data_IF_672256638597
#
_entry.id   IF_672256638597
#
_cell.length_a   1.000
_cell.length_b   1.000
_cell.length_c   1.000
_cell.angle_alpha   90.00
_cell.angle_beta   90.00
_cell.angle_gamma   90.00
#
_symmetry.space_group_name_H-M   'P 1'
#
loop_
_entity.id
_entity.type
_entity.pdbx_description
1 polymer ?
#
# COMPACT_ATOMS: atom_id res chain seq x y z
N UNK A 1 -26.26 -34.15 -20.21
CA UNK A 1 -25.55 -35.47 -19.63
C UNK A 1 -24.63 -34.87 -18.47
N UNK A 2 -25.03 -35.05 -17.23
CA UNK A 2 -26.08 -36.15 -16.25
C UNK A 2 -26.40 -35.81 -14.83
N UNK A 3 -26.78 -35.98 -14.29
CA UNK A 3 -27.19 -36.19 -13.15
C UNK A 3 -26.67 -36.95 -12.15
N UNK A 4 -26.01 -36.83 -10.90
CA UNK A 4 -25.88 -37.64 -9.87
C UNK A 4 -26.15 -37.53 -8.53
N UNK A 5 -25.92 -37.85 -7.44
CA UNK A 5 -26.72 -37.67 -6.30
C UNK A 5 -26.01 -37.57 -5.15
N UNK A 6 -26.29 -37.06 -4.06
CA UNK A 6 -25.81 -36.67 -2.78
C UNK A 6 -25.60 -37.79 -2.19
N UNK A 7 -24.54 -37.96 -1.66
CA UNK A 7 -24.17 -38.77 -0.19
C UNK A 7 -23.41 -37.94 0.94
N UNK A 8 -24.10 -37.68 2.28
CA UNK A 8 -22.97 -37.37 2.87
C UNK A 8 -22.24 -38.21 3.39
N UNK A 9 -20.61 -37.47 3.41
CA UNK A 9 -19.63 -38.37 4.00
C UNK A 9 -19.70 -37.83 5.44
N UNK A 10 -19.48 -38.37 6.33
CA UNK A 10 -19.45 -38.15 8.00
C UNK A 10 -17.84 -38.20 7.94
N UNK A 11 -17.37 -36.99 7.58
CA UNK A 11 -15.25 -36.99 8.06
C UNK A 11 -15.22 -36.46 9.38
N UNK A 12 -14.64 -36.96 9.93
CA UNK A 12 -14.16 -36.83 11.28
C UNK A 12 -13.08 -35.74 11.27
N UNK A 13 -13.25 -34.33 11.68
CA UNK A 13 -12.37 -33.05 11.76
C UNK A 13 -11.46 -34.24 12.96
N UNK A 14 -10.30 -34.55 12.54
CA UNK A 14 -8.91 -34.60 13.67
C UNK A 14 -8.90 -33.60 13.82
N UNK A 15 -8.64 -32.36 14.78
CA UNK A 15 -7.91 -31.52 15.06
C UNK A 15 -6.75 -31.09 14.82
N UNK A 16 -6.18 -30.89 13.88
CA UNK A 16 -5.21 -30.17 13.42
C UNK A 16 -4.22 -28.82 14.55
N UNK A 17 -4.15 -29.84 15.34
CA UNK A 17 -2.84 -28.87 15.90
C UNK A 17 -2.21 -27.76 15.39
N UNK A 18 -1.96 -26.50 16.10
CA UNK A 18 -0.74 -25.71 15.20
C UNK A 18 0.48 -26.21 15.39
N UNK A 19 0.80 -26.85 14.00
CA UNK A 19 2.21 -27.50 13.82
C UNK A 19 2.87 -25.97 13.91
N UNK A 20 3.65 -25.56 15.05
CA UNK A 20 4.99 -24.36 14.85
C UNK A 20 5.22 -25.19 13.35
N UNK A 21 5.49 -23.91 12.66
CA UNK A 21 6.21 -23.72 11.60
C UNK A 21 7.50 -23.86 12.63
N UNK A 22 8.48 -24.17 12.31
CA UNK A 22 10.08 -24.32 12.76
C UNK A 22 10.04 -23.07 11.61
N UNK A 23 10.50 -22.10 12.19
CA UNK A 23 11.57 -20.70 11.90
C UNK A 23 12.63 -21.85 11.09
N UNK A 24 12.70 -22.42 10.12
CA UNK A 24 13.49 -23.15 9.11
C UNK A 24 14.58 -21.29 9.05
N UNK A 25 16.31 -21.73 9.48
CA UNK A 25 17.22 -20.69 8.68
C UNK A 25 16.40 -20.11 7.56
N UNK A 26 16.76 -18.90 7.04
CA UNK A 26 16.33 -18.71 5.34
C UNK A 26 17.58 -19.15 4.54
N UNK A 27 16.66 -19.76 3.38
CA UNK A 27 17.85 -20.54 2.26
C UNK A 27 18.70 -19.53 2.11
N UNK A 28 20.43 -20.17 2.13
CA UNK A 28 21.34 -19.49 1.74
C UNK A 28 21.87 -18.37 1.00
N UNK A 29 20.54 -18.59 0.02
CA UNK A 29 21.37 -18.42 -1.29
C UNK A 29 20.25 -16.89 -1.77
N UNK A 30 19.82 -16.01 -1.50
CA UNK A 30 18.57 -15.15 -0.76
C UNK A 30 19.86 -13.89 -0.84
N UNK A 31 20.17 -12.98 -1.68
CA UNK A 31 21.04 -11.55 -1.62
C UNK A 31 20.60 -10.54 -1.12
N UNK A 32 19.88 -10.55 -0.26
CA UNK A 32 19.14 -9.45 0.75
C UNK A 32 19.56 -9.51 2.16
N UNK A 33 20.50 -10.69 2.53
CA UNK A 33 21.52 -10.97 4.09
C UNK A 33 22.71 -11.30 3.31
N UNK A 34 23.24 -10.10 2.82
CA UNK A 34 24.46 -10.15 2.89
C UNK A 34 25.51 -9.72 3.76
N UNK A 35 25.19 -9.96 5.16
CA UNK A 35 25.74 -9.60 6.48
C UNK A 35 26.68 -11.08 6.60
N UNK A 36 28.00 -10.69 6.04
CA UNK A 36 29.10 -11.01 6.16
C UNK A 36 29.09 -11.58 7.69
N UNK A 37 29.14 -12.26 8.47
CA UNK A 37 28.72 -12.83 9.34
C UNK A 37 29.78 -12.00 10.62
N UNK A 38 28.67 -11.13 11.21
CA UNK A 38 28.91 -10.27 12.68
C UNK A 38 29.77 -8.40 12.20
N UNK A 39 29.68 -8.11 11.15
CA UNK A 39 29.70 -6.85 10.68
C UNK A 39 28.85 -6.00 10.27
N UNK A 40 28.80 -5.07 11.37
CA UNK A 40 27.75 -4.57 11.28
C UNK A 40 27.59 -3.05 9.87
N UNK A 41 26.36 -3.45 9.31
CA UNK A 41 25.81 -2.90 7.72
C UNK A 41 26.38 -1.55 7.45
N UNK A 42 26.82 -0.83 6.19
CA UNK A 42 27.09 0.40 6.24
C UNK A 42 26.45 1.81 6.28
N UNK A 43 27.12 2.95 7.50
CA UNK A 43 25.96 4.07 7.55
C UNK A 43 25.31 4.36 6.80
N UNK A 44 24.48 5.31 6.40
CA UNK A 44 23.18 5.86 5.68
C UNK A 44 23.91 7.00 5.17
N UNK A 45 23.87 7.30 4.10
CA UNK A 45 24.80 8.55 3.37
C UNK A 45 23.97 9.16 2.75
N UNK A 46 23.76 10.59 2.87
CA UNK A 46 23.53 11.28 2.06
C UNK A 46 23.97 12.36 1.20
N UNK A 47 23.50 12.46 0.25
CA UNK A 47 24.35 13.64 -1.15
C UNK A 47 23.26 14.59 -1.77
N UNK A 48 23.49 15.57 -1.22
CA UNK A 48 22.75 16.42 -2.20
C UNK A 48 23.48 17.13 -3.55
N UNK A 49 22.64 17.35 -4.33
CA UNK A 49 23.24 17.54 -5.97
C UNK A 49 22.33 18.84 -6.07
N UNK A 50 22.74 19.69 -7.19
CA UNK A 50 21.84 20.91 -7.80
C UNK A 50 20.44 20.23 -8.45
N UNK A 51 20.12 19.00 -9.13
CA UNK A 51 19.06 18.56 -9.29
C UNK A 51 18.74 17.49 -8.43
N UNK A 52 19.09 16.71 -7.90
CA UNK A 52 19.16 15.46 -7.12
C UNK A 52 19.34 15.43 -5.65
N UNK A 53 18.78 14.48 -4.54
CA UNK A 53 19.27 13.87 -3.81
C UNK A 53 19.57 12.09 -3.90
N UNK A 54 20.68 11.82 -3.44
CA UNK A 54 21.04 10.60 -3.30
C UNK A 54 21.26 9.99 -1.77
N UNK A 55 20.44 8.91 -1.75
CA UNK A 55 20.84 8.61 -0.55
C UNK A 55 21.28 6.84 -0.44
N UNK A 56 22.04 6.25 -0.06
CA UNK A 56 22.67 5.31 -0.08
C UNK A 56 23.05 4.41 1.22
N UNK A 57 22.60 3.29 2.05
CA UNK A 57 22.77 2.72 2.95
C UNK A 57 23.69 1.13 3.03
N UNK A 58 24.02 1.34 1.93
CA UNK A 58 25.39 0.04 1.18
C UNK A 58 24.84 -0.99 0.68
N UNK A 59 23.21 -1.19 0.54
CA UNK A 59 22.85 -1.74 0.39
C UNK A 59 21.65 -1.63 -1.55
N UNK A 60 20.82 -0.69 -1.08
CA UNK A 60 20.76 -0.04 -2.11
C UNK A 60 20.95 1.70 -2.24
N UNK A 61 21.00 2.37 -3.46
CA UNK A 61 20.98 3.75 -3.54
C UNK A 61 20.22 4.39 -4.52
N UNK A 62 19.07 5.07 -3.78
CA UNK A 62 17.94 5.62 -4.02
C UNK A 62 18.12 7.23 -4.58
N UNK A 63 17.63 7.75 -5.78
CA UNK A 63 18.12 8.59 -6.32
C UNK A 63 16.63 9.69 -6.54
N UNK A 64 16.52 10.65 -6.04
CA UNK A 64 15.24 11.86 -6.31
C UNK A 64 15.71 12.82 -6.58
N UNK A 65 14.45 13.75 -7.73
CA UNK A 65 14.79 14.84 -8.12
C UNK A 65 14.88 16.07 -7.11
N UNK A 66 15.08 17.20 -7.16
CA UNK A 66 14.93 18.23 -6.30
C UNK A 66 14.49 19.54 -7.49
N UNK A 67 13.35 20.05 -6.68
CA UNK A 67 12.91 19.73 -5.34
C UNK A 67 11.42 18.86 -5.39
N UNK A 68 11.26 18.47 -7.05
CA UNK A 68 10.01 17.67 -7.36
C UNK A 68 9.95 16.16 -6.29
N UNK A 69 10.84 15.67 -6.09
CA UNK A 69 10.55 14.58 -5.06
C UNK A 69 10.36 13.46 -5.91
N UNK A 70 10.53 13.28 -7.34
CA UNK A 70 10.31 12.07 -7.86
C UNK A 70 11.38 10.98 -7.84
N UNK A 71 11.12 9.68 -7.65
CA UNK A 71 12.30 8.49 -7.81
C UNK A 71 12.91 7.96 -8.90
N UNK A 72 13.69 9.02 -9.54
CA UNK A 72 14.30 8.98 -11.03
C UNK A 72 15.61 7.86 -11.15
N UNK A 73 15.92 6.92 -9.88
CA UNK A 73 17.01 6.02 -9.81
C UNK A 73 16.54 5.06 -8.66
N UNK A 74 16.51 3.86 -8.95
CA UNK A 74 16.95 2.61 -7.53
C UNK A 74 18.02 1.90 -7.73
N UNK A 75 19.28 1.86 -7.41
CA UNK A 75 20.57 1.11 -7.66
C UNK A 75 20.11 0.16 -6.78
N UNK A 76 20.68 -1.37 -7.42
CA UNK A 76 20.76 -2.55 -6.54
C UNK A 76 21.81 -3.72 -7.12
N UNK A 77 22.11 -4.60 -6.22
CA UNK A 77 23.07 -5.60 -6.59
C UNK A 77 23.39 -5.44 -8.67
N UNK A 78 24.06 -4.41 -8.51
CA UNK A 78 25.04 -3.96 -9.59
C UNK A 78 24.25 -3.65 -10.87
N UNK A 79 22.92 -3.51 -10.79
CA UNK A 79 21.91 -2.75 -11.55
C UNK A 79 21.73 -1.02 -11.42
N UNK A 80 22.27 -0.73 -12.05
CA UNK A 80 22.27 0.78 -12.05
C UNK A 80 20.87 1.69 -12.26
N UNK A 81 19.89 0.75 -12.63
CA UNK A 81 19.02 1.36 -12.70
C UNK A 81 18.17 0.28 -11.83
N UNK A 82 16.62 0.41 -11.56
CA UNK A 82 15.68 -0.96 -11.80
C UNK A 82 14.26 -0.37 -11.93
N UNK A 83 14.31 1.08 -12.29
CA UNK A 83 13.30 1.64 -13.11
C UNK A 83 13.60 1.78 -14.56
N UNK A 84 12.66 2.05 -15.22
CA UNK A 84 12.38 1.61 -16.68
C UNK A 84 12.99 3.55 -17.21
N UNK A 85 14.33 3.26 -17.58
CA UNK A 85 15.50 4.33 -18.01
C UNK A 85 15.24 5.00 -19.32
N UNK A 86 14.00 4.56 -20.37
CA UNK A 86 13.55 5.19 -21.36
C UNK A 86 12.76 5.90 -20.89
N UNK A 87 11.91 6.18 -19.81
CA UNK A 87 10.64 7.05 -19.52
C UNK A 87 12.06 8.33 -19.05
N UNK A 88 11.24 9.01 -19.18
CA UNK A 88 11.66 10.73 -18.67
C UNK A 88 11.30 10.41 -16.81
N UNK A 89 12.34 11.36 -16.49
CA UNK A 89 12.26 11.13 -14.89
C UNK A 89 11.42 11.27 -14.23
N UNK A 90 10.59 12.39 -14.32
CA UNK A 90 8.95 12.52 -14.11
C UNK A 90 7.89 11.70 -13.90
N UNK A 91 8.64 9.90 -14.81
CA UNK A 91 7.80 8.98 -15.05
C UNK A 91 8.25 8.09 -14.88
N UNK A 92 8.94 8.09 -13.84
CA UNK A 92 9.92 6.12 -13.63
C UNK A 92 9.02 5.83 -11.86
N UNK A 93 9.14 6.88 -11.37
CA UNK A 93 9.18 6.18 -9.39
C UNK A 93 8.31 7.54 -9.02
N UNK A 94 7.08 7.70 -8.62
CA UNK A 94 6.55 8.74 -8.67
C UNK A 94 5.19 8.51 -7.61
N UNK A 95 4.66 9.45 -6.51
CA UNK A 95 3.46 9.64 -6.34
C UNK A 95 2.19 10.55 -7.24
N UNK A 96 1.11 9.89 -7.47
CA UNK A 96 0.35 10.84 -8.26
C UNK A 96 -0.91 10.50 -8.00
N UNK A 97 -1.78 11.53 -7.61
CA UNK A 97 -3.36 11.44 -7.43
C UNK A 97 -4.32 11.69 -9.02
N UNK A 98 -5.53 11.27 -9.03
CA UNK A 98 -6.35 11.95 -9.81
C UNK A 98 -7.65 12.60 -8.67
N UNK A 99 -7.91 13.88 -9.27
CA UNK A 99 -8.86 14.66 -8.40
C UNK A 99 -9.94 15.55 -9.08
N UNK A 100 -10.85 16.30 -8.74
CA UNK A 100 -11.90 17.17 -9.56
C UNK A 100 -12.57 18.20 -8.55
N UNK A 101 -12.85 18.98 -8.64
CA UNK A 101 -13.80 19.83 -8.45
C UNK A 101 -15.40 19.37 -8.18
N UNK A 102 -15.96 19.07 -7.48
CA UNK A 102 -17.45 18.41 -7.37
C UNK A 102 -18.22 18.27 -8.73
N UNK A 103 -18.57 17.27 -8.81
CA UNK A 103 -19.61 16.60 -10.59
C UNK A 103 -18.91 16.82 -11.80
N UNK A 104 -17.47 17.41 -11.55
CA UNK A 104 -16.28 17.36 -12.93
C UNK A 104 -15.66 16.05 -13.03
N UNK A 105 -14.68 15.81 -14.13
CA UNK A 105 -13.86 14.69 -14.62
C UNK A 105 -12.66 15.06 -13.76
N UNK A 106 -12.02 13.84 -13.14
CA UNK A 106 -11.36 13.65 -12.95
C UNK A 106 -9.91 13.91 -13.55
N UNK A 107 -8.88 15.02 -13.45
CA UNK A 107 -7.60 15.40 -13.45
C UNK A 107 -6.23 14.75 -13.01
N UNK A 108 -5.38 14.26 -13.44
CA UNK A 108 -4.54 13.13 -13.20
C UNK A 108 -3.33 14.32 -12.87
N UNK A 109 -2.37 13.79 -11.61
CA UNK A 109 -1.60 14.97 -10.80
C UNK A 109 -0.12 14.46 -10.56
N UNK A 110 0.91 14.29 -11.45
CA UNK A 110 2.15 13.23 -10.70
C UNK A 110 2.48 14.99 -9.79
N UNK A 111 2.82 14.29 -8.67
CA UNK A 111 2.94 15.04 -7.00
C UNK A 111 4.28 15.51 -7.38
N UNK A 112 4.31 16.75 -7.56
CA UNK A 112 5.95 17.06 -7.45
C UNK A 112 6.44 18.44 -6.72
N UNK A 113 7.25 18.09 -5.71
CA UNK A 113 7.35 18.85 -4.89
C UNK A 113 7.95 20.66 -5.22
N UNK A 114 7.67 21.58 -4.58
CA UNK A 114 8.35 22.91 -4.81
C UNK A 114 9.66 23.03 -3.42
N UNK A 115 9.16 22.22 -2.26
CA UNK A 115 10.47 22.67 -1.66
C UNK A 115 11.00 21.38 -1.15
N UNK A 116 12.40 21.22 -0.82
CA UNK A 116 12.67 20.14 -0.44
C UNK A 116 13.56 20.39 0.75
N UNK A 117 13.58 19.67 2.08
CA UNK A 117 13.96 19.48 3.24
C UNK A 117 14.60 18.47 3.61
N UNK A 118 16.13 18.02 4.37
CA UNK A 118 16.43 17.17 5.02
C UNK A 118 15.64 16.92 6.38
N UNK A 119 14.83 16.17 6.66
CA UNK A 119 14.22 16.21 8.16
C UNK A 119 15.05 15.53 9.35
N UNK A 120 15.78 14.25 8.97
CA UNK A 120 16.86 13.52 9.79
C UNK A 120 17.77 13.00 8.85
N UNK A 121 18.87 13.22 9.58
CA UNK A 121 20.02 12.33 8.83
C UNK A 121 21.14 12.22 9.53
N UNK A 122 21.43 11.30 10.00
CA UNK A 122 22.19 10.67 10.87
C UNK A 122 23.00 8.65 10.21
N UNK A 123 23.51 8.07 10.81
CA UNK A 123 23.81 7.11 10.56
C UNK A 123 22.89 5.77 10.50
N UNK A 124 22.36 5.70 10.94
CA UNK A 124 21.13 5.16 11.15
C UNK A 124 19.95 5.19 9.91
N UNK A 125 19.73 6.77 9.77
CA UNK A 125 18.56 7.17 9.10
C UNK A 125 18.70 8.65 8.28
N UNK A 126 18.38 8.39 7.53
CA UNK A 126 17.88 9.54 6.22
C UNK A 126 16.28 9.43 6.21
N UNK A 127 15.85 10.95 6.63
CA UNK A 127 14.44 11.31 6.16
C UNK A 127 14.44 12.51 5.61
N UNK A 128 13.97 12.57 3.91
CA UNK A 128 13.77 13.57 3.25
C UNK A 128 12.07 14.26 3.24
N UNK A 129 11.65 15.16 3.20
CA UNK A 129 10.41 15.90 2.81
C UNK A 129 10.91 16.74 1.61
N UNK A 130 9.37 16.38 0.67
CA UNK A 130 9.06 16.84 -0.92
C UNK A 130 7.92 17.41 -0.98
N UNK A 131 7.69 19.35 -0.34
CA UNK A 131 6.25 19.52 0.08
C UNK A 131 6.24 20.55 -1.46
N UNK A 132 4.57 20.69 -1.38
CA UNK A 132 3.79 21.42 -2.51
C UNK A 132 3.00 22.25 -1.66
N UNK A 133 2.64 23.26 -1.20
CA UNK A 133 1.49 23.89 -0.63
C UNK A 133 0.53 24.35 -1.86
N UNK A 134 -0.69 24.61 -1.23
CA UNK A 134 -1.30 24.86 -2.49
C UNK A 134 -2.15 26.57 -2.01
N UNK A 135 -1.98 27.51 -2.90
CA UNK A 135 -2.64 28.71 -2.52
C UNK A 135 -4.23 28.90 -4.21
N UNK A 136 -4.63 30.39 -3.90
CA UNK A 136 -5.84 30.43 -4.76
C UNK A 136 -5.25 30.35 -6.32
N UNK A 137 -3.84 30.66 -6.49
CA UNK A 137 -3.25 31.17 -7.89
C UNK A 137 -3.08 29.67 -8.63
N UNK A 138 -3.27 28.46 -7.75
CA UNK A 138 -3.38 26.92 -8.04
C UNK A 138 -4.30 26.32 -8.41
N UNK A 139 -5.25 27.24 -8.38
CA UNK A 139 -6.69 26.65 -8.43
C UNK A 139 -7.44 26.36 -9.74
N UNK A 140 -7.86 24.81 -10.15
CA UNK A 140 -8.47 24.32 -11.47
C UNK A 140 -6.64 23.63 -12.08
N UNK A 141 -5.26 23.98 -11.30
CA UNK A 141 -4.09 23.41 -11.84
C UNK A 141 -3.85 22.34 -11.08
N UNK A 142 -3.89 22.65 -9.89
CA UNK A 142 -3.79 21.63 -8.66
C UNK A 142 -4.57 21.31 -7.74
N UNK A 143 -5.06 19.76 -7.04
CA UNK A 143 -5.97 20.00 -6.01
C UNK A 143 -5.88 20.55 -4.61
N UNK A 144 -6.92 21.30 -4.13
CA UNK A 144 -6.36 22.14 -2.47
C UNK A 144 -5.92 21.13 -1.59
N UNK A 145 -4.67 20.99 -1.44
CA UNK A 145 -4.27 20.47 -0.45
C UNK A 145 -2.60 21.02 -0.70
N UNK A 146 -2.23 20.93 0.56
CA UNK A 146 -0.96 20.93 1.27
C UNK A 146 -0.24 19.57 1.06
N UNK A 147 0.58 18.78 0.34
CA UNK A 147 0.93 18.18 0.10
C UNK A 147 2.80 18.08 1.02
N UNK A 148 2.75 17.00 1.54
CA UNK A 148 4.25 16.36 2.16
C UNK A 148 4.61 15.54 1.79
N UNK A 149 5.26 15.23 0.75
CA UNK A 149 5.77 13.50 0.47
C UNK A 149 7.42 13.68 1.43
N UNK A 150 7.36 11.84 1.89
CA UNK A 150 8.44 11.70 2.57
C UNK A 150 8.71 10.61 2.12
N UNK A 151 10.23 10.26 2.17
CA UNK A 151 10.88 9.22 1.90
C UNK A 151 12.38 9.14 3.15
N UNK A 152 12.22 7.92 3.83
CA UNK A 152 13.11 7.00 4.71
C UNK A 152 13.42 6.18 4.07
N UNK A 153 14.85 5.95 4.14
CA UNK A 153 15.91 5.09 4.35
C UNK A 153 16.93 4.99 5.44
N UNK A 154 16.41 3.41 6.20
CA UNK A 154 16.75 2.96 7.02
C UNK A 154 18.41 1.91 6.53
N UNK A 155 19.47 2.29 8.00
CA UNK A 155 21.03 1.18 8.07
C UNK A 155 20.19 0.02 7.73
N UNK A 156 20.88 -0.43 6.96
CA UNK A 156 20.41 -2.56 6.69
C UNK A 156 19.20 -2.81 6.22
N UNK A 157 18.30 -1.68 5.87
CA UNK A 157 17.29 -2.13 5.13
C UNK A 157 17.46 -3.12 3.83
N UNK A 158 17.32 -3.50 2.99
CA UNK A 158 17.13 -3.60 1.66
C UNK A 158 16.05 -3.23 0.99
N UNK A 159 16.05 -1.52 1.16
CA UNK A 159 14.38 -0.90 0.70
C UNK A 159 14.32 0.62 1.11
N UNK A 160 13.41 1.25 0.84
CA UNK A 160 13.10 2.27 1.47
C UNK A 160 11.76 2.57 1.57
N UNK A 161 11.35 3.38 2.06
CA UNK A 161 9.85 3.42 3.33
C UNK A 161 9.52 4.59 2.72
N UNK A 162 8.30 5.32 2.06
CA UNK A 162 7.54 6.33 1.77
C UNK A 162 6.15 6.62 2.20
N UNK A 163 5.81 7.72 2.62
CA UNK A 163 4.49 8.17 3.35
C UNK A 163 4.05 9.76 2.54
N UNK A 164 3.09 9.88 2.57
CA UNK A 164 2.76 11.40 2.73
C UNK A 164 1.93 11.92 3.49
N UNK A 165 1.66 12.90 3.55
CA UNK A 165 1.00 14.08 4.90
C UNK A 165 -0.01 15.10 4.14
N UNK A 166 -0.96 14.44 3.97
CA UNK A 166 -2.37 15.47 2.67
C UNK A 166 -2.97 16.32 4.50
N UNK A 167 -3.28 17.77 3.80
CA UNK A 167 -3.82 18.55 4.44
C UNK A 167 -4.61 19.83 3.59
N UNK A 168 -6.23 19.83 3.80
CA UNK A 168 -7.09 20.74 3.08
C UNK A 168 -7.34 21.84 4.34
N UNK A 169 -6.71 22.87 4.21
CA UNK A 169 -7.53 24.24 5.06
C UNK A 169 -9.25 24.48 4.84
N UNK A 170 -9.75 24.96 5.94
CA UNK A 170 -11.51 25.28 5.64
C UNK A 170 -11.35 26.34 4.71
N UNK A 171 -10.58 27.17 4.41
CA UNK A 171 -10.97 28.26 3.26
C UNK A 171 -10.76 27.75 2.06
N UNK A 172 -10.33 26.92 1.92
CA UNK A 172 -10.25 26.46 0.54
C UNK A 172 -11.12 25.98 -0.25
N UNK A 173 -11.37 25.66 -1.85
CA UNK A 173 -12.27 25.25 -2.48
C UNK A 173 -12.72 23.73 -2.49
N UNK A 174 -14.05 23.60 -2.27
CA UNK A 174 -14.59 21.91 -2.70
C UNK A 174 -13.61 21.44 -3.37
N UNK A 175 -13.57 19.45 -3.06
CA UNK A 175 -12.81 18.86 -3.96
C UNK A 175 -13.16 17.08 -3.91
N UNK A 176 -12.92 16.89 -4.52
CA UNK A 176 -13.26 14.77 -4.51
C UNK A 176 -11.71 14.37 -4.85
N UNK A 177 -11.14 13.41 -3.99
CA UNK A 177 -10.21 12.25 -4.38
C UNK A 177 -10.66 10.74 -5.18
N UNK A 178 -10.56 10.94 -6.30
CA UNK A 178 -10.49 9.67 -7.08
C UNK A 178 -9.63 8.92 -6.84
N UNK A 179 -8.68 9.14 -6.73
CA UNK A 179 -7.54 8.23 -6.54
C UNK A 179 -6.38 9.03 -6.37
N UNK A 180 -5.09 7.87 -5.11
CA UNK A 180 -4.02 8.28 -4.77
C UNK A 180 -3.40 7.26 -4.65
N UNK A 181 -1.89 6.89 -4.88
CA UNK A 181 -0.78 6.42 -5.27
C UNK A 181 0.24 6.19 -5.24
N UNK A 182 0.77 5.49 -4.88
CA UNK A 182 2.81 5.45 -5.70
C UNK A 182 2.54 4.69 -6.62
N UNK A 183 3.32 4.96 -7.72
CA UNK A 183 3.58 4.15 -8.96
C UNK A 183 4.83 3.60 -9.12
N UNK A 184 5.30 2.57 -9.49
CA UNK A 184 7.05 2.62 -9.70
C UNK A 184 7.00 1.95 -11.17
N UNK A 185 7.53 2.12 -12.58
CA UNK A 185 8.00 1.74 -13.47
C UNK A 185 8.79 1.50 -13.39
N UNK A 186 9.01 -0.42 -13.65
CA UNK A 186 9.96 -1.15 -13.25
C UNK A 186 10.62 -1.09 -15.10
N UNK A 187 12.00 -1.91 -15.24
CA UNK A 187 12.19 -2.06 -16.65
C UNK A 187 11.68 -3.32 -17.55
N UNK A 188 11.18 -3.48 -18.61
CA UNK A 188 10.79 -4.47 -18.84
C UNK A 188 11.89 -5.37 -19.25
N UNK A 189 12.89 -5.15 -19.42
CA UNK A 189 13.80 -6.18 -19.47
C UNK A 189 14.52 -7.16 -18.35
N UNK A 190 14.05 -6.40 -17.26
CA UNK A 190 14.80 -7.36 -15.87
C UNK A 190 13.42 -8.20 -15.31
N UNK A 191 12.26 -7.01 -15.34
CA UNK A 191 11.00 -7.50 -14.52
C UNK A 191 10.18 -7.97 -15.66
N UNK A 192 9.99 -9.42 -15.42
CA UNK A 192 9.07 -10.46 -16.74
C UNK A 192 8.03 -11.05 -15.72
N UNK A 193 8.17 -11.63 -14.67
CA UNK A 193 7.10 -12.00 -13.62
C UNK A 193 6.50 -10.81 -12.29
N UNK A 194 5.23 -11.76 -12.74
CA UNK A 194 4.59 -10.90 -11.40
C UNK A 194 3.96 -11.74 -10.55
N UNK A 195 4.17 -11.32 -9.17
CA UNK A 195 3.63 -12.21 -7.53
C UNK A 195 2.16 -11.26 -7.21
N UNK A 196 1.19 -11.54 -7.26
CA UNK A 196 -0.11 -10.88 -5.55
C UNK A 196 -0.41 -11.87 -4.98
N UNK A 197 -0.68 -12.87 -4.88
CA UNK A 197 -0.99 -13.80 -3.95
C UNK A 197 0.29 -15.33 -4.41
N UNK A 198 -0.02 -16.48 -3.44
CA UNK A 198 0.54 -17.83 -3.91
C UNK A 198 -0.25 -18.49 -4.77
N UNK A 199 -1.69 -17.97 -5.12
CA UNK A 199 -2.55 -18.31 -6.53
C UNK A 199 -2.40 -17.74 -7.59
N UNK A 200 -1.90 -16.73 -7.43
CA UNK A 200 -1.92 -15.56 -8.67
C UNK A 200 -0.14 -14.97 -8.87
N UNK A 201 0.43 -16.11 -9.59
CA UNK A 201 1.74 -15.63 -10.19
C UNK A 201 2.11 -16.05 -11.60
N UNK A 202 2.55 -15.18 -12.29
CA UNK A 202 2.23 -15.44 -14.13
C UNK A 202 3.77 -14.50 -14.47
N UNK A 203 4.16 -15.30 -15.60
CA UNK A 203 4.97 -14.50 -16.76
C UNK A 203 3.84 -13.81 -17.03
N UNK A 204 4.19 -12.25 -17.46
CA UNK A 204 3.54 -11.03 -17.67
C UNK A 204 3.01 -10.65 -19.24
N UNK A 205 2.27 -10.04 -20.13
CA UNK A 205 2.70 -9.67 -20.92
C UNK A 205 3.74 -8.66 -21.22
N UNK A 206 4.71 -8.34 -22.01
CA UNK A 206 5.14 -7.14 -22.21
C UNK A 206 4.34 -6.06 -22.52
N UNK A 207 4.73 -4.26 -22.58
CA UNK A 207 4.27 -3.55 -23.33
C UNK A 207 4.15 -3.31 -24.67
N UNK A 208 4.56 -4.14 -25.17
CA UNK A 208 5.05 -4.38 -26.74
C UNK A 208 3.86 -5.36 -27.38
N UNK A 209 3.78 -6.19 -26.41
CA UNK A 209 2.12 -7.43 -26.71
C UNK A 209 1.10 -6.82 -27.19
N UNK A 210 0.77 -5.06 -26.61
CA UNK A 210 0.03 -4.63 -26.32
C UNK A 210 -0.33 -3.62 -27.88
N UNK A 211 0.48 -4.07 -28.28
CA UNK A 211 0.81 -2.85 -29.95
C UNK A 211 0.05 -3.46 -31.22
N UNK A 212 -0.51 -2.41 -32.07
CA UNK A 212 -0.61 -2.98 -33.24
C UNK A 212 -0.58 -4.02 -33.58
N UNK A 213 -1.40 -5.32 -34.29
CA UNK A 213 -0.84 -6.43 -35.03
C UNK A 213 -0.31 -7.62 -34.12
N UNK A 214 -0.51 -7.05 -32.51
CA UNK A 214 0.01 -7.95 -31.63
C UNK A 214 -0.92 -8.41 -30.35
N UNK A 215 -1.96 -7.62 -30.70
CA UNK A 215 -3.26 -7.67 -29.71
C UNK A 215 -4.27 -7.56 -30.71
N UNK A 216 -5.45 -7.85 -30.04
CA UNK A 216 -6.69 -7.32 -30.39
C UNK A 216 -7.49 -6.89 -29.40
N UNK A 217 -8.17 -5.49 -29.53
CA UNK A 217 -9.03 -4.96 -27.87
C UNK A 217 -10.23 -5.84 -27.99
N UNK A 218 -10.74 -5.71 -26.94
CA UNK A 218 -12.05 -6.54 -26.28
C UNK A 218 -13.31 -5.11 -25.93
N UNK A 219 -14.24 -5.93 -25.58
CA UNK A 219 -15.25 -5.00 -25.04
C UNK A 219 -14.97 -3.96 -24.36
N UNK A 220 -13.82 -4.23 -23.27
CA UNK A 220 -13.59 -2.71 -22.47
C UNK A 220 -12.16 -2.49 -23.00
N UNK A 221 -11.56 -1.27 -23.17
CA UNK A 221 -10.80 -0.91 -23.23
C UNK A 221 -9.20 -1.59 -22.48
N UNK A 222 -9.32 -1.70 -21.38
CA UNK A 222 -8.66 -1.98 -20.28
C UNK A 222 -8.06 -3.84 -20.75
N UNK A 223 -8.56 -4.14 -21.70
CA UNK A 223 -8.90 -5.52 -21.82
C UNK A 223 -8.46 -6.01 -23.38
N UNK A 224 -7.04 -7.04 -24.00
CA UNK A 224 -6.88 -7.14 -25.00
C UNK A 224 -6.61 -8.45 -25.33
N UNK A 225 -7.01 -9.41 -26.33
CA UNK A 225 -6.33 -10.64 -26.65
C UNK A 225 -5.21 -10.45 -27.28
N UNK A 226 -4.42 -11.36 -26.86
CA UNK A 226 -2.90 -11.73 -26.99
C UNK A 226 -3.20 -12.73 -28.66
N UNK A 227 -2.64 -11.92 -29.65
CA UNK A 227 -2.99 -12.77 -31.18
C UNK A 227 -1.55 -13.03 -31.67
N UNK A 228 -0.36 -12.07 -31.58
CA UNK A 228 0.82 -12.16 -31.73
C UNK A 228 1.72 -11.59 -30.79
N UNK A 229 1.62 -12.26 -29.34
CA UNK A 229 2.57 -11.72 -28.57
C UNK A 229 4.30 -12.13 -28.60
N UNK A 230 5.30 -11.52 -28.39
CA UNK A 230 6.65 -11.46 -27.96
C UNK A 230 6.86 -13.37 -27.66
N UNK A 231 6.32 -13.72 -26.58
CA UNK A 231 6.20 -15.21 -25.81
C UNK A 231 5.34 -15.87 -26.60
N UNK A 232 5.64 -16.66 -27.29
CA UNK A 232 4.33 -17.49 -27.71
C UNK A 232 3.42 -18.39 -26.97
N UNK A 233 4.00 -18.27 -25.79
CA UNK A 233 3.12 -19.33 -24.99
C UNK A 233 1.81 -18.36 -24.36
N UNK A 234 1.88 -17.12 -24.14
CA UNK A 234 1.00 -16.17 -24.17
C UNK A 234 0.16 -15.88 -24.90
N UNK A 235 -0.11 -16.65 -25.95
CA UNK A 235 -0.69 -16.42 -27.48
C UNK A 235 -2.24 -17.26 -27.29
N UNK A 236 -3.37 -16.41 -27.26
CA UNK A 236 -4.79 -17.07 -27.15
C UNK A 236 -5.22 -15.93 -25.60
N UNK A 237 -4.07 -15.92 -24.69
CA UNK A 237 -4.61 -15.12 -23.59
C UNK A 237 -5.53 -13.84 -23.82
N UNK A 238 -6.33 -13.43 -22.72
CA UNK A 238 -6.43 -11.62 -22.35
C UNK A 238 -5.79 -11.15 -21.58
N UNK A 239 -5.13 -10.27 -21.46
CA UNK A 239 -4.48 -9.25 -20.56
C UNK A 239 -5.02 -7.99 -20.12
N UNK A 240 -5.48 -7.99 -18.60
CA UNK A 240 -6.88 -7.08 -18.21
C UNK A 240 -5.70 -6.69 -17.05
N UNK A 241 -6.12 -5.48 -16.97
CA UNK A 241 -5.55 -4.99 -15.66
C UNK A 241 -6.12 -5.08 -13.93
N UNK A 242 -7.64 -5.65 -14.61
CA UNK A 242 -8.50 -5.98 -13.01
C UNK A 242 -8.13 -7.33 -13.04
N UNK A 243 -7.34 -8.13 -13.92
CA UNK A 243 -6.97 -9.38 -12.84
C UNK A 243 -6.03 -9.44 -11.53
N UNK A 244 -5.49 -7.97 -12.13
CA UNK A 244 -4.56 -7.67 -10.87
C UNK A 244 -4.86 -7.02 -9.90
N UNK A 245 -6.16 -7.16 -9.26
CA UNK A 245 -6.83 -6.77 -7.62
C UNK A 245 -6.98 -7.94 -6.67
N UNK A 246 -6.81 -7.49 -5.91
CA UNK A 246 -7.15 -8.48 -4.67
C UNK A 246 -7.78 -7.08 -3.62
N UNK A 247 -8.66 -8.05 -2.49
CA UNK A 247 -9.19 -7.23 -1.62
C UNK A 247 -8.55 -6.74 -0.46
N UNK A 248 -8.38 -5.25 0.11
CA UNK A 248 -8.04 -4.69 0.64
C UNK A 248 -6.87 -5.40 1.67
N UNK A 249 -8.01 -6.43 2.85
CA UNK A 249 -7.19 -7.01 3.87
C UNK A 249 -6.58 -8.54 3.07
N UNK A 250 -6.27 -8.66 2.00
CA UNK A 250 -5.41 -9.86 1.16
C UNK A 250 -4.20 -8.69 0.15
N UNK A 251 -4.40 -7.61 0.31
CA UNK A 251 -3.41 -6.98 -0.56
C UNK A 251 -2.37 -7.13 0.75
N UNK A 252 -1.21 -8.37 1.21
CA UNK A 252 -0.52 -8.32 1.87
C UNK A 252 1.03 -7.98 1.08
N UNK A 253 1.54 -8.68 0.07
CA UNK A 253 2.58 -8.70 -0.77
C UNK A 253 2.33 -8.56 -2.06
N UNK A 254 2.73 -7.86 -3.17
CA UNK A 254 2.52 -7.83 -4.50
C UNK A 254 3.70 -7.46 -5.18
N UNK A 255 4.08 -7.88 -6.36
CA UNK A 255 4.33 -6.76 -7.43
C UNK A 255 5.50 -7.51 -8.59
N UNK A 256 5.97 -6.85 -8.81
CA UNK A 256 7.22 -7.67 -9.89
C UNK A 256 8.43 -8.00 -9.05
N UNK A 257 7.81 -8.72 -7.97
CA UNK A 257 9.02 -8.96 -6.60
C UNK A 257 9.19 -7.70 -5.93
N UNK A 258 8.00 -7.16 -5.63
CA UNK A 258 7.97 -5.59 -4.24
C UNK A 258 6.53 -4.76 -4.89
N UNK A 259 6.23 -4.49 -3.51
CA UNK A 259 6.31 -4.84 -2.23
C UNK A 259 4.46 -4.34 -0.86
N UNK A 260 5.42 -4.31 0.23
CA UNK A 260 3.50 -4.24 0.94
C UNK A 260 3.30 -2.76 1.63
N UNK A 261 1.98 -2.36 2.32
CA UNK A 261 1.79 -1.62 3.32
C UNK A 261 1.17 -2.14 4.69
N UNK A 262 2.43 -1.91 5.59
CA UNK A 262 2.01 -2.40 7.14
C UNK A 262 1.09 -2.56 7.78
N UNK A 263 0.58 -1.35 7.56
CA UNK A 263 -0.96 -1.42 7.49
C UNK A 263 -2.03 -0.97 6.80
N UNK A 264 -3.26 -1.35 7.07
CA UNK A 264 -4.07 -0.94 6.09
C UNK A 264 -5.33 0.36 6.75
N UNK A 265 -4.94 1.11 7.55
CA UNK A 265 -5.51 2.18 8.34
C UNK A 265 -5.98 3.64 7.49
N UNK A 266 -4.84 3.43 6.11
CA UNK A 266 -5.06 4.84 5.43
C UNK A 266 -5.88 4.32 4.26
N UNK A 267 -6.59 3.11 4.15
CA UNK A 267 -7.13 2.78 2.96
C UNK A 267 -8.62 3.23 3.01
N UNK A 268 -9.21 3.60 2.14
CA UNK A 268 -11.04 3.52 2.19
C UNK A 268 -11.44 2.32 2.05
N UNK A 269 -12.64 2.20 2.42
CA UNK A 269 -13.83 1.09 1.86
C UNK A 269 -13.80 0.06 2.71
N UNK A 270 -13.04 -0.30 3.65
CA UNK A 270 -12.78 -1.52 4.32
C UNK A 270 -12.39 -2.52 3.67
N UNK A 271 -12.34 -3.74 4.04
CA UNK A 271 -11.02 -4.81 4.38
C UNK A 271 -11.84 -5.30 3.31
N UNK A 272 -12.83 -5.57 2.90
CA UNK A 272 -13.80 -6.39 1.16
C UNK A 272 -13.37 -5.67 0.38
N UNK A 273 -12.92 -4.41 -0.17
CA UNK A 273 -12.96 -2.95 -1.20
C UNK A 273 -11.67 -4.20 -2.21
N UNK A 274 -12.07 -4.47 -3.23
CA UNK A 274 -10.77 -4.19 -3.92
C UNK A 274 -9.93 -3.42 -4.75
N UNK A 275 -8.76 -3.36 -5.09
CA UNK A 275 -8.07 -2.13 -5.41
C UNK A 275 -7.03 -2.99 -6.23
N UNK A 276 -6.38 -2.25 -7.29
CA UNK A 276 -5.07 -2.86 -8.33
C UNK A 276 -3.80 -3.23 -7.38
N UNK A 277 -3.25 -3.65 -7.75
CA UNK A 277 -2.05 -4.08 -6.73
C UNK A 277 -0.68 -4.13 -7.63
N UNK A 278 -1.20 -4.31 -9.08
CA UNK A 278 -0.29 -4.17 -10.03
C UNK A 278 -1.22 -3.95 -11.54
N UNK A 279 -0.07 -3.71 -12.39
CA UNK A 279 -1.08 -3.11 -13.36
C UNK A 279 -0.43 -3.75 -14.96
N UNK A 280 -0.85 -3.77 -15.97
CA UNK A 280 -0.85 -4.37 -17.01
C UNK A 280 1.17 -3.95 -17.80
N UNK A 281 1.71 -4.22 -17.74
CA UNK A 281 3.25 -3.86 -17.90
C UNK A 281 4.10 -3.92 -16.74
N UNK A 282 5.48 -3.91 -16.80
CA UNK A 282 5.85 -3.86 -15.36
C UNK A 282 5.90 -2.41 -14.59
N UNK A 283 4.60 -2.58 -13.98
CA UNK A 283 4.25 -0.90 -12.92
C UNK A 283 3.87 -2.01 -11.76
N UNK A 284 4.17 -1.54 -10.48
CA UNK A 284 3.75 -1.62 -9.41
C UNK A 284 3.25 -0.65 -8.98
N UNK A 285 1.92 -0.81 -7.98
CA UNK A 285 1.34 0.28 -7.35
C UNK A 285 0.79 0.14 -6.08
N UNK A 286 0.84 1.15 -5.37
CA UNK A 286 0.44 1.24 -3.57
C UNK A 286 -0.17 2.06 -3.88
N UNK A 287 -1.65 1.25 -3.48
CA UNK A 287 -2.88 2.12 -3.71
C UNK A 287 -3.43 2.30 -2.28
N UNK A 288 -3.67 3.90 -1.90
CA UNK A 288 -4.21 4.14 -0.88
C UNK A 288 -5.82 4.51 -1.11
N UNK A 289 -6.18 5.40 -1.62
CA UNK A 289 -7.34 5.93 -2.18
C UNK A 289 -7.65 5.39 -3.89
N UNK A 290 -8.90 4.35 -3.54
CA UNK A 290 -9.53 4.91 -5.18
C UNK A 290 -10.89 4.31 -5.77
N UNK A 291 -11.26 5.08 -6.74
CA UNK A 291 -12.99 4.83 -7.18
C UNK A 291 -13.32 3.48 -7.76
N UNK A 292 -12.27 2.60 -7.56
CA UNK A 292 -12.30 1.56 -8.18
C UNK A 292 -13.21 0.42 -7.80
N UNK A 293 -14.42 -0.28 -7.88
CA UNK A 293 -15.31 -1.09 -7.65
C UNK A 293 -15.97 -0.75 -6.55
N UNK A 294 -16.03 0.33 -6.19
CA UNK A 294 -16.90 1.08 -5.54
C UNK A 294 -17.63 2.35 -5.94
N UNK A 295 -17.09 3.15 -7.28
CA UNK A 295 -17.84 4.49 -7.98
C UNK A 295 -17.51 5.04 -6.52
N UNK A 296 -18.35 6.50 -7.05
CA UNK A 296 -18.30 7.70 -6.18
C UNK A 296 -18.78 8.20 -4.98
N UNK A 297 -19.05 6.71 -4.33
CA UNK A 297 -19.80 6.75 -3.37
C UNK A 297 -18.69 6.41 -1.73
N UNK A 298 -17.71 6.19 -2.01
CA UNK A 298 -16.41 5.44 -1.17
C UNK A 298 -15.35 6.46 -1.91
N UNK A 299 -15.72 7.72 -2.22
CA UNK A 299 -14.35 8.77 -2.45
C UNK A 299 -14.66 9.54 -1.23
N UNK A 300 -13.13 10.04 -0.97
CA UNK A 300 -13.19 11.20 0.11
C UNK A 300 -13.73 12.61 -0.54
N UNK A 301 -14.58 13.39 -0.25
CA UNK A 301 -15.05 14.28 -1.22
C UNK A 301 -15.00 15.79 0.37
N UNK A 302 -14.26 16.92 0.19
CA UNK A 302 -14.33 17.83 0.86
C UNK A 302 -15.35 18.79 0.99
N UNK A 303 -15.88 19.47 1.68
CA UNK A 303 -17.16 20.87 2.12
C UNK A 303 -16.28 22.52 2.41
N UNK A 304 -16.67 23.03 1.52
CA UNK A 304 -16.38 24.52 2.64
C UNK A 304 -16.17 24.21 3.74
N UNK A 305 -15.33 25.21 4.22
CA UNK A 305 -15.34 24.86 5.67
C UNK A 305 -14.36 23.94 6.48
N UNK A 306 -14.66 22.39 5.51
CA UNK A 306 -13.89 21.04 6.16
C UNK A 306 -12.29 21.52 6.34
N UNK A 307 -11.72 21.14 7.64
CA UNK A 307 -10.62 20.78 8.30
C UNK A 307 -10.21 19.49 7.64
N UNK A 308 -9.11 19.05 7.54
CA UNK A 308 -8.94 18.11 6.62
C UNK A 308 -7.63 17.68 7.19
N UNK A 309 -6.53 16.66 7.35
CA UNK A 309 -5.06 15.60 7.28
C UNK A 309 -5.42 14.60 7.42
N UNK A 310 -4.33 14.08 6.48
CA UNK A 310 -4.26 12.55 7.06
C UNK A 310 -2.65 12.17 6.16
N UNK A 311 -2.34 10.65 6.96
CA UNK A 311 -1.13 10.46 6.84
C UNK A 311 -1.38 9.14 6.02
N UNK A 312 -0.58 9.08 4.71
CA UNK A 312 -0.31 7.85 3.98
C UNK A 312 0.76 7.00 4.03
N UNK A 313 0.78 5.59 4.74
CA UNK A 313 1.77 4.69 4.82
C UNK A 313 2.35 5.18 6.03
N UNK A 314 3.41 4.84 6.40
CA UNK A 314 4.55 4.56 5.61
C UNK A 314 4.48 3.20 4.96
N UNK A 315 4.67 2.78 3.86
CA UNK A 315 4.93 1.49 3.04
C UNK A 315 6.36 1.66 2.90
N UNK A 316 6.79 -0.14 2.85
CA UNK A 316 7.88 -0.29 2.24
C UNK A 316 8.15 -0.51 0.75
N UNK A 317 9.37 -0.04 0.60
CA UNK A 317 9.71 -0.40 -1.23
C UNK A 317 11.14 -1.25 -0.97
N UNK A 318 10.49 -2.76 -0.65
CA UNK A 318 11.55 -3.71 -0.19
C UNK A 318 12.56 -4.26 -1.91
N UNK A 319 13.57 -4.41 -1.77
CA UNK A 319 14.15 -4.76 -3.19
C UNK A 319 14.88 -6.34 -2.37
N UNK A 320 14.99 -7.77 -3.50
CA UNK A 320 15.33 -8.66 -2.76
C UNK A 320 16.30 -9.49 -4.37
N UNK A 321 17.16 -9.63 -4.36
CA UNK A 321 17.93 -10.84 -5.60
C UNK A 321 17.56 -12.19 -4.89
N UNK A 322 17.56 -13.38 -6.11
CA UNK A 322 18.23 -15.07 -5.75
C UNK A 322 19.41 -15.03 -6.80
N UNK A 323 20.42 -16.16 -6.54
CA UNK A 323 21.18 -16.69 -7.68
C UNK A 323 20.51 -16.94 -8.80
N UNK A 324 19.64 -18.06 -8.67
CA UNK A 324 19.09 -18.76 -9.66
C UNK A 324 18.15 -18.19 -10.46
N UNK A 325 17.38 -17.23 -9.77
CA UNK A 325 16.35 -16.10 -10.66
C UNK A 325 15.18 -17.12 -10.37
N UNK A 326 14.47 -17.86 -9.31
CA UNK A 326 13.91 -18.26 -8.69
C UNK A 326 12.47 -17.75 -8.51
N UNK A 327 11.54 -17.42 -9.00
CA UNK A 327 10.68 -16.47 -8.19
C UNK A 327 9.92 -17.18 -7.07
N UNK A 328 9.53 -18.54 -6.72
CA UNK A 328 9.69 -18.82 -5.37
C UNK A 328 10.08 -18.21 -4.53
N UNK A 329 11.68 -18.44 -4.38
CA UNK A 329 12.59 -18.02 -3.29
C UNK A 329 12.43 -16.47 -2.89
N UNK A 330 12.39 -15.71 -3.98
CA UNK A 330 11.86 -14.29 -3.79
C UNK A 330 10.39 -13.70 -3.07
N UNK A 331 9.68 -15.02 -3.70
CA UNK A 331 8.38 -14.54 -3.08
C UNK A 331 8.14 -14.89 -1.41
N UNK A 332 8.80 -16.07 -1.49
CA UNK A 332 9.14 -16.28 0.26
C UNK A 332 9.67 -15.59 0.88
N UNK A 333 10.57 -15.20 0.69
CA UNK A 333 11.40 -14.02 1.33
C UNK A 333 10.73 -12.48 1.35
N UNK A 334 10.50 -12.24 0.46
CA UNK A 334 9.18 -11.63 0.35
C UNK A 334 7.91 -11.43 1.58
N UNK A 335 7.46 -12.58 1.71
CA UNK A 335 6.77 -12.78 2.59
C UNK A 335 7.48 -13.12 4.14
N UNK A 336 8.47 -13.63 4.17
CA UNK A 336 9.44 -13.33 5.43
C UNK A 336 9.33 -11.79 6.16
N UNK A 337 9.88 -11.03 5.09
CA UNK A 337 9.97 -9.53 5.57
C UNK A 337 8.57 -9.13 5.83
N UNK A 338 7.60 -9.51 4.71
CA UNK A 338 6.48 -8.67 5.23
C UNK A 338 5.78 -9.02 6.40
N UNK A 339 6.18 -9.93 7.11
CA UNK A 339 5.66 -10.28 8.42
C UNK A 339 6.43 -9.61 9.51
N UNK A 340 7.82 -9.53 8.71
CA UNK A 340 8.80 -8.27 10.35
C UNK A 340 7.71 -6.97 10.13
N UNK A 341 7.46 -6.68 8.83
CA UNK A 341 7.17 -5.20 8.85
C UNK A 341 5.14 -5.39 9.74
N UNK A 342 4.63 -6.14 9.68
CA UNK A 342 3.35 -6.22 10.30
C UNK A 342 3.83 -5.99 11.90
N UNK A 343 4.93 -6.80 12.64
CA UNK A 343 5.26 -6.79 13.90
C UNK A 343 5.83 -5.58 14.28
N UNK A 344 6.90 -4.78 13.10
CA UNK A 344 7.04 -3.48 13.33
C UNK A 344 6.26 -1.89 13.43
N UNK A 345 5.15 -2.80 12.90
CA UNK A 345 3.74 -1.41 12.81
C UNK A 345 3.07 -1.54 14.18
N UNK A 346 2.80 -0.06 14.88
CA UNK A 346 3.04 1.10 14.12
C UNK A 346 5.10 1.74 14.47
N UNK A 347 5.45 1.89 13.39
CA UNK A 347 6.92 2.46 13.71
C UNK A 347 7.33 3.67 14.17
N UNK A 348 8.20 3.62 14.42
CA UNK A 348 9.12 4.80 15.41
C UNK A 348 9.79 5.69 14.98
N UNK A 349 10.37 5.40 13.79
CA UNK A 349 11.13 6.38 13.41
C UNK A 349 10.94 7.29 12.44
N UNK A 350 9.60 7.22 11.96
CA UNK A 350 9.23 8.35 11.13
C UNK A 350 9.17 9.55 11.89
N UNK A 351 10.04 11.06 11.28
CA UNK A 351 10.31 12.13 12.48
C UNK A 351 9.29 12.89 12.23
N UNK A 352 7.98 12.80 11.68
CA UNK A 352 6.95 13.90 11.63
C UNK A 352 5.88 13.52 12.57
N UNK A 353 5.21 15.05 13.34
CA UNK A 353 4.14 14.34 14.61
C UNK A 353 3.44 14.29 14.16
N UNK A 354 2.60 14.22 12.80
CA UNK A 354 1.55 13.98 12.55
C UNK A 354 1.65 12.28 12.37
N UNK A 355 2.43 11.51 11.88
CA UNK A 355 2.42 10.38 11.93
C UNK A 355 2.52 9.36 14.13
N UNK A 356 1.27 9.59 13.88
CA UNK A 356 1.33 8.92 15.72
C UNK A 356 1.95 7.53 15.64
N UNK A 357 3.13 7.91 17.07
CA UNK A 357 3.50 6.52 17.63
C UNK A 357 2.78 5.46 18.01
N UNK A 358 3.27 4.34 17.53
CA UNK A 358 3.11 3.18 18.99
C UNK A 358 2.61 3.87 20.23
N UNK A 359 3.09 4.73 21.27
CA UNK A 359 2.72 5.02 22.33
C UNK A 359 1.70 6.35 22.73
N UNK A 360 1.32 6.79 21.03
CA UNK A 360 0.18 7.70 20.85
C UNK A 360 -0.91 6.94 20.07
N UNK A 361 -0.89 5.59 20.43
CA UNK A 361 -1.88 4.84 19.80
C UNK A 361 -2.70 3.89 20.89
N UNK A 362 -3.77 3.83 20.85
CA UNK A 362 -5.06 3.00 21.74
C UNK A 362 -5.19 2.05 21.29
N UNK A 363 -5.53 0.76 21.61
CA UNK A 363 -6.18 -0.63 21.43
C UNK A 363 -7.81 -0.24 22.14
N UNK A 364 -8.79 -1.21 21.24
CA UNK A 364 -10.06 -1.70 22.01
C UNK A 364 -10.03 -2.91 21.30
N UNK A 365 -10.24 -3.55 23.13
CA UNK A 365 -10.49 -5.20 23.12
C UNK A 365 -11.63 -5.29 23.46
N UNK A 366 -12.46 -5.81 23.24
CA UNK A 366 -13.76 -6.31 23.32
C UNK A 366 -14.00 -8.02 22.85
N UNK A 367 -15.50 -8.45 22.97
CA UNK A 367 -15.88 -9.47 22.22
C UNK A 367 -17.59 -9.09 21.45
N UNK A 368 -17.65 -9.60 20.10
CA UNK A 368 -18.51 -9.70 19.39
C UNK A 368 -19.68 -10.72 19.81
N UNK A 369 -20.53 -10.58 19.92
CA UNK A 369 -21.70 -11.64 20.28
C UNK A 369 -23.01 -11.18 19.38
N UNK A 370 -23.38 -12.08 18.55
CA UNK A 370 -24.62 -11.87 18.14
C UNK A 370 -25.65 -13.15 18.36
N UNK A 371 -26.68 -11.99 18.73
CA UNK A 371 -28.11 -12.72 19.25
C UNK A 371 -29.00 -12.90 18.00
N UNK A 372 -28.84 -14.43 17.35
CA UNK A 372 -29.69 -15.07 16.58
C UNK A 372 -30.64 -16.25 16.75
N UNK A 373 -31.89 -16.00 16.98
CA UNK A 373 -32.80 -17.03 18.02
C UNK A 373 -33.34 -18.48 16.90
N UNK A 374 -33.08 -17.96 15.73
CA UNK A 374 -33.29 -19.13 15.22
C UNK A 374 -32.25 -20.12 14.91
N UNK A 375 -31.41 -19.72 15.31
CA UNK A 375 -29.70 -20.51 15.77
C UNK A 375 -29.36 -21.11 16.93
N UNK A 376 -29.99 -20.13 17.90
CA UNK A 376 -29.62 -20.04 19.64
C UNK A 376 -30.41 -19.26 20.43
N UNK A 377 -30.82 -19.65 21.30
CA UNK A 377 -31.83 -19.02 22.17
C UNK A 377 -30.49 -18.19 23.05
N UNK A 378 -29.26 -17.96 23.28
CA UNK A 378 -27.84 -18.01 23.92
C UNK A 378 -27.20 -16.87 23.00
N UNK A 379 -26.19 -15.81 22.85
CA UNK A 379 -25.81 -15.21 22.54
C UNK A 379 -24.54 -16.14 22.15
N UNK A 380 -24.39 -15.88 20.41
CA UNK A 380 -22.79 -16.75 20.29
C UNK A 380 -22.23 -16.23 20.16
N UNK A 381 -20.75 -16.45 19.72
CA UNK A 381 -19.96 -15.86 19.27
C UNK A 381 -19.95 -15.88 17.88
N UNK A 382 -19.71 -14.11 17.29
CA UNK A 382 -19.42 -13.56 16.06
C UNK A 382 -18.25 -14.68 15.35
N UNK A 383 -18.45 -15.50 14.57
CA UNK A 383 -17.60 -15.67 13.44
C UNK A 383 -17.30 -14.90 12.01
N UNK A 384 -16.04 -14.93 11.63
CA UNK A 384 -15.90 -14.29 10.15
C UNK A 384 -16.53 -12.69 10.22
N UNK A 385 -16.81 -12.09 11.41
CA UNK A 385 -17.12 -10.66 11.19
C UNK A 385 -15.89 -9.58 11.24
N UNK A 386 -16.24 -8.38 11.22
CA UNK A 386 -15.23 -7.26 11.24
C UNK A 386 -15.74 -6.49 11.82
N UNK A 387 -14.80 -5.44 12.57
CA UNK A 387 -14.84 -4.40 13.50
C UNK A 387 -14.00 -3.37 13.26
N UNK A 388 -14.75 -2.29 12.81
CA UNK A 388 -14.28 -0.82 12.59
C UNK A 388 -14.47 0.03 13.00
N UNK A 389 -13.56 1.08 13.40
CA UNK A 389 -13.76 2.52 14.18
C UNK A 389 -14.49 3.17 13.23
N UNK A 390 -15.48 4.03 13.06
CA UNK A 390 -15.35 5.33 12.10
C UNK A 390 -16.45 6.37 13.22
N UNK A 391 -15.70 7.63 12.49
CA UNK A 391 -15.94 8.93 13.41
C UNK A 391 -17.94 8.51 13.90
N UNK A 392 -18.22 9.59 14.72
CA UNK A 392 -19.83 9.75 14.80
C UNK A 392 -20.24 10.56 13.65
N UNK A 393 -21.42 9.92 13.23
CA UNK A 393 -22.64 10.65 12.35
C UNK A 393 -23.85 9.73 12.13
N UNK A 394 -24.38 9.91 10.99
CA UNK A 394 -26.19 9.29 11.10
C UNK A 394 -25.55 7.89 10.94
N UNK A 395 -26.90 7.28 11.06
CA UNK A 395 -27.19 5.85 10.96
C UNK A 395 -26.83 5.40 9.55
N UNK A 396 -25.76 4.56 9.70
CA UNK A 396 -25.20 3.75 8.42
C UNK A 396 -24.28 4.97 7.43
N UNK A 397 -24.07 6.17 8.24
CA UNK A 397 -22.96 7.05 7.43
C UNK A 397 -21.56 6.09 7.75
N UNK A 398 -21.48 5.09 8.78
CA UNK A 398 -19.96 4.54 8.75
C UNK A 398 -19.87 4.08 7.31
N UNK A 399 -20.99 3.34 6.48
CA UNK A 399 -20.62 2.44 5.10
C UNK A 399 -19.78 3.27 3.93
N UNK A 400 -20.26 4.59 4.34
CA UNK A 400 -19.58 5.51 2.87
C UNK A 400 -18.31 6.05 3.98
N UNK A 401 -17.96 6.20 4.75
CA UNK A 401 -16.80 7.04 5.61
C UNK A 401 -15.52 6.45 4.71
N UNK A 402 -14.82 7.41 4.61
CA UNK A 402 -13.50 7.15 3.87
C UNK A 402 -12.30 8.24 3.80
N UNK A 403 -12.78 9.20 4.46
CA UNK A 403 -11.65 10.04 4.71
C UNK A 403 -10.95 10.03 6.07
N UNK A 404 -12.04 9.14 7.20
CA UNK A 404 -11.46 8.81 8.24
C UNK A 404 -12.01 7.14 8.58
N UNK A 405 -11.45 6.30 8.84
CA UNK A 405 -11.25 4.78 9.07
C UNK A 405 -10.03 4.64 10.04
N UNK A 406 -10.43 4.36 10.84
CA UNK A 406 -9.56 3.40 11.73
C UNK A 406 -9.69 1.88 11.40
N UNK A 407 -8.74 1.25 10.46
CA UNK A 407 -9.09 -0.24 10.63
C UNK A 407 -8.32 -0.98 11.81
N UNK A 408 -8.87 -1.30 12.87
CA UNK A 408 -8.22 -2.34 13.61
C UNK A 408 -8.25 -3.58 13.02
N UNK A 409 -7.35 -4.09 12.86
CA UNK A 409 -6.73 -5.31 12.68
C UNK A 409 -7.15 -5.90 14.27
N UNK A 410 -8.28 -6.22 14.71
CA UNK A 410 -8.52 -7.46 15.34
C UNK A 410 -8.14 -8.81 15.76
N UNK A 411 -6.50 -9.08 15.23
CA UNK A 411 -6.44 -10.60 15.41
C UNK A 411 -6.99 -11.10 16.73
N UNK A 412 -8.04 -12.11 16.33
CA UNK A 412 -9.52 -12.50 17.55
C UNK A 412 -7.47 -13.81 17.88
N UNK A 413 -6.68 -13.94 18.66
CA UNK A 413 -6.36 -14.91 19.59
C UNK A 413 -7.26 -15.12 20.66
N UNK A 414 -7.71 -16.43 20.21
CA UNK A 414 -8.51 -16.87 21.39
C UNK A 414 -8.39 -17.07 22.48
N UNK A 415 -8.54 -15.96 23.70
CA UNK A 415 -9.18 -16.63 25.20
C UNK A 415 -9.84 -15.47 25.79
N UNK A 416 -10.52 -15.45 26.73
CA UNK A 416 -10.74 -14.97 27.77
C UNK A 416 -11.92 -12.93 27.69
N UNK A 417 -12.50 -13.16 28.84
CA UNK A 417 -13.67 -11.96 29.46
C UNK A 417 -13.91 -10.92 28.41
N UNK A 418 -14.97 -10.19 27.84
CA UNK A 418 -15.74 -9.87 28.86
C UNK A 418 -17.47 -9.16 27.48
N UNK A 419 -18.45 -9.30 28.77
CA UNK A 419 -19.79 -8.65 28.21
C UNK A 419 -19.65 -6.78 27.93
N UNK A 420 -21.06 -6.85 27.11
CA UNK A 420 -21.45 -5.37 26.61
C UNK A 420 -22.24 -4.52 27.61
N UNK A 421 -22.51 -4.05 28.60
CA UNK A 421 -23.52 -3.06 28.79
C UNK A 421 -22.39 -2.03 28.83
N UNK A 422 -23.10 -1.08 27.78
CA UNK A 422 -22.24 0.47 28.06
C UNK A 422 -22.40 1.40 29.13
N UNK A 423 -21.29 1.26 30.44
CA UNK A 423 -21.22 2.16 30.84
C UNK A 423 -19.65 2.68 30.81
N UNK A 424 -19.06 3.73 30.49
CA UNK A 424 -18.46 4.38 30.59
C UNK A 424 -17.86 4.88 32.18
N UNK A 425 -16.47 4.30 32.63
CA UNK A 425 -15.68 5.01 33.50
C UNK A 425 -14.67 5.79 32.46
N UNK A 426 -14.71 7.10 32.77
CA UNK A 426 -13.77 7.72 32.16
C UNK A 426 -12.88 8.06 33.44
N UNK A 427 -11.53 7.51 33.68
CA UNK A 427 -10.61 7.63 34.22
C UNK A 427 -9.62 9.11 33.46
N UNK A 428 -9.68 10.14 34.34
CA UNK A 428 -9.22 11.61 34.27
C UNK A 428 -8.09 11.73 32.64
N UNK A 429 -8.96 12.25 31.52
CA UNK A 429 -8.32 12.65 30.42
C UNK A 429 -8.18 14.15 30.60
N UNK A 430 -6.88 15.09 30.74
CA UNK A 430 -7.11 16.21 30.51
C UNK A 430 -7.49 16.96 29.21
N UNK A 431 -8.50 16.68 28.43
CA UNK A 431 -8.97 17.97 27.17
C UNK A 431 -9.18 19.15 27.38
N UNK A 432 -8.12 19.84 26.90
CA UNK A 432 -7.96 21.38 26.59
C UNK A 432 -8.57 21.71 25.12
N UNK A 433 -9.45 21.84 25.17
CA UNK A 433 -10.50 22.45 23.61
C UNK A 433 -10.34 23.89 23.70
N UNK A 434 -9.41 24.46 22.90
CA UNK A 434 -9.53 25.69 22.55
C UNK A 434 -11.15 25.93 21.40
N UNK A 435 -11.96 26.77 21.63
CA UNK A 435 -13.10 26.84 21.42
C UNK A 435 -13.21 28.52 21.53
N UNK A 436 -13.95 29.31 20.59
CA UNK A 436 -15.51 29.66 20.68
C UNK A 436 -16.22 28.56 19.84
#
# INVERSE_FOLDING_TARGET
>A
MGLCSSKKLKVKAGALSPQKLMVGKPPRDIHGDKSAQGMPSPPVKLLIQDRHVVVDNGIIQVTFSKPDGIVTGIRYDGIDNLLEIWNQEHNRGYWDLVWSAPGNKGIFDVIKGTNFTVVLNNEEQVELSFVRMWDISLENKYVPLNIDKRFIVLRGTPGFYSYAIYEHLPEWPPFEIIETRITFKLRKDKFQYMAIADDKQRKMPLPDDRMHGRCQPLAYPEAVLLVNPVDPELKGEVDDKYQYSLPNKDIFVHGWMSFKPPSNEFRSGGPLKQNLTSHVRPTSLSVFLSGHYAGKDLLPKFGPGELWKKVFGPVLIYINSATDANPRLLWEDAKMQMMTEVESWPYSFPASEDFHKPHQRGNVSGRLLIRDRYISENDIPAEGAYVGLAPPGDVGSWQRECKIILLLNIVLQSEILLHVFLSFSLSSFPLDFFHP
#
